data_IF_910548726926
#
_entry.id   IF_910548726926
#
_cell.length_a   1.000
_cell.length_b   1.000
_cell.length_c   1.000
_cell.angle_alpha   90.00
_cell.angle_beta   90.00
_cell.angle_gamma   90.00
#
_symmetry.space_group_name_H-M   'P 1'
#
loop_
_entity.id
_entity.type
_entity.pdbx_description
1 polymer ?
#
# COMPACT_ATOMS: atom_id res chain seq x y z
N UNK A 1 34.26 -17.62 -3.30
CA UNK A 1 32.83 -17.12 -3.08
C UNK A 1 32.96 -15.86 -3.11
N UNK A 2 32.70 -14.92 -4.48
CA UNK A 2 32.55 -13.67 -5.04
C UNK A 2 31.70 -13.00 -3.53
N UNK A 3 31.69 -12.51 -2.97
CA UNK A 3 30.79 -11.43 -2.15
C UNK A 3 29.85 -10.29 -2.71
N UNK A 4 28.43 -10.36 -2.05
CA UNK A 4 27.53 -10.29 -2.96
C UNK A 4 28.13 -8.44 -3.14
N UNK A 5 28.22 -8.11 -4.13
CA UNK A 5 28.11 -6.63 -4.16
C UNK A 5 27.09 -5.72 -3.78
N UNK A 6 27.17 -4.53 -3.00
CA UNK A 6 26.57 -4.49 -1.60
C UNK A 6 25.26 -3.20 -2.54
N UNK A 7 25.82 -2.78 -3.78
CA UNK A 7 24.46 -2.13 -4.57
C UNK A 7 23.34 -3.34 -5.14
N UNK A 8 23.94 -4.47 -5.65
CA UNK A 8 22.94 -5.60 -5.97
C UNK A 8 22.33 -5.75 -4.57
N UNK A 9 22.53 -6.21 -3.16
CA UNK A 9 22.04 -6.20 -1.97
C UNK A 9 20.97 -5.48 -2.20
N UNK A 10 21.66 -4.07 -2.15
CA UNK A 10 20.25 -3.05 -1.77
C UNK A 10 19.00 -3.08 -2.88
N UNK A 11 19.34 -3.18 -3.76
CA UNK A 11 18.21 -3.47 -5.14
C UNK A 11 17.79 -4.46 -4.67
N UNK A 12 18.20 -5.81 -4.52
CA UNK A 12 17.33 -6.73 -3.83
C UNK A 12 16.33 -6.41 -2.87
N UNK A 13 17.27 -5.44 -1.39
CA UNK A 13 16.40 -5.15 -0.30
C UNK A 13 15.05 -4.53 -0.86
N UNK A 14 15.28 -3.71 -1.82
CA UNK A 14 14.18 -2.48 -2.28
C UNK A 14 13.03 -3.27 -3.24
N UNK A 15 13.16 -4.42 -3.60
CA UNK A 15 12.44 -4.90 -4.78
C UNK A 15 11.74 -5.70 -3.30
N UNK A 16 12.38 -6.25 -2.33
CA UNK A 16 11.63 -7.32 -1.74
C UNK A 16 10.05 -6.39 -0.61
N UNK A 17 10.88 -5.17 -0.57
CA UNK A 17 10.29 -4.13 0.37
C UNK A 17 8.76 -3.84 -0.10
N UNK A 18 9.04 -3.65 -1.59
CA UNK A 18 8.15 -3.12 -2.23
C UNK A 18 7.37 -4.01 -2.55
N UNK A 19 7.81 -5.63 -3.09
CA UNK A 19 6.73 -6.71 -2.86
C UNK A 19 6.09 -6.18 -1.69
N UNK A 20 6.46 -6.43 -0.25
CA UNK A 20 5.78 -6.62 0.81
C UNK A 20 4.98 -5.71 0.77
N UNK A 21 5.25 -4.59 0.95
CA UNK A 21 4.41 -2.94 1.00
C UNK A 21 2.94 -3.78 -0.23
N UNK A 22 2.74 -4.03 -1.15
CA UNK A 22 2.55 -4.44 -2.50
C UNK A 22 1.02 -5.40 -1.76
N UNK A 23 1.68 -6.34 -1.57
CA UNK A 23 0.93 -7.56 -0.77
C UNK A 23 0.20 -6.99 0.50
N UNK A 24 0.83 -6.35 1.22
CA UNK A 24 0.22 -5.75 2.40
C UNK A 24 -1.02 -4.92 2.27
N UNK A 25 -0.73 -3.78 1.31
CA UNK A 25 -1.81 -3.13 0.63
C UNK A 25 -2.83 -3.59 0.16
N UNK A 26 -2.76 -4.83 -0.89
CA UNK A 26 -3.69 -5.34 -1.47
C UNK A 26 -4.58 -6.42 -0.65
N UNK A 27 -4.16 -7.30 0.52
CA UNK A 27 -4.75 -7.48 1.40
C UNK A 27 -5.86 -6.63 2.23
N UNK A 28 -5.18 -5.60 2.68
CA UNK A 28 -6.16 -4.63 3.55
C UNK A 28 -7.47 -3.63 2.57
N UNK A 29 -6.77 -3.16 1.73
CA UNK A 29 -8.10 -3.14 0.07
C UNK A 29 -9.27 -3.84 0.25
N UNK A 30 -8.27 -5.43 -0.42
CA UNK A 30 -9.67 -6.09 0.04
C UNK A 30 -10.36 -6.50 0.76
N UNK A 31 -10.11 -6.44 1.98
CA UNK A 31 -10.20 -6.97 3.37
C UNK A 31 -11.76 -5.70 4.06
N UNK A 32 -10.81 -4.04 3.65
CA UNK A 32 -12.00 -3.14 3.93
C UNK A 32 -12.74 -3.07 2.88
N UNK A 33 -12.67 -3.20 1.03
CA UNK A 33 -13.57 -2.95 0.96
C UNK A 33 -14.61 -4.15 0.35
N UNK A 34 -14.27 -5.67 0.66
CA UNK A 34 -15.12 -6.32 0.74
C UNK A 34 -16.50 -6.08 1.88
N UNK A 35 -15.57 -5.92 2.85
CA UNK A 35 -16.87 -5.72 4.06
C UNK A 35 -17.83 -4.87 4.26
N UNK A 36 -17.14 -3.58 3.34
CA UNK A 36 -18.17 -2.37 3.11
C UNK A 36 -19.15 -2.51 2.01
N UNK A 37 -18.64 -2.91 1.00
CA UNK A 37 -19.67 -3.47 -0.62
C UNK A 37 -20.34 -4.89 -0.32
N UNK A 38 -19.89 -6.03 0.63
CA UNK A 38 -20.29 -7.32 0.20
C UNK A 38 -21.42 -7.39 1.19
N UNK A 39 -22.84 -7.25 1.04
CA UNK A 39 -23.28 -6.98 2.27
C UNK A 39 -23.87 -8.75 2.39
N UNK A 40 -24.12 -9.54 1.22
CA UNK A 40 -24.72 -10.84 1.02
C UNK A 40 -23.84 -11.64 0.06
N UNK A 41 -22.62 -12.36 0.50
CA UNK A 41 -21.90 -13.66 -0.17
C UNK A 41 -22.63 -14.57 -1.56
N UNK A 42 -22.75 -13.93 -2.40
CA UNK A 42 -23.34 -15.02 -3.41
C UNK A 42 -22.29 -15.40 -4.50
N UNK A 43 -22.27 -16.45 -5.54
CA UNK A 43 -21.95 -16.63 -6.50
C UNK A 43 -21.46 -15.59 -7.38
N UNK A 44 -22.22 -14.36 -7.27
CA UNK A 44 -21.86 -13.10 -8.10
C UNK A 44 -22.06 -11.72 -7.71
N UNK A 45 -21.06 -10.83 -8.42
CA UNK A 45 -21.20 -9.32 -7.87
C UNK A 45 -22.33 -8.99 -8.66
N UNK A 46 -23.44 -8.35 -7.61
CA UNK A 46 -24.40 -7.51 -8.03
C UNK A 46 -23.91 -5.95 -8.61
N UNK A 47 -25.03 -5.48 -9.50
CA UNK A 47 -24.32 -3.91 -10.11
C UNK A 47 -23.83 -3.08 -8.55
N UNK A 48 -24.39 -3.04 -7.96
CA UNK A 48 -24.04 -2.09 -6.49
C UNK A 48 -22.99 -2.67 -6.18
N UNK A 49 -22.52 -3.83 -6.01
CA UNK A 49 -21.34 -3.89 -5.04
C UNK A 49 -20.21 -4.21 -6.12
N UNK A 50 -20.69 -3.92 -7.46
CA UNK A 50 -19.34 -4.01 -8.45
C UNK A 50 -18.88 -2.62 -8.58
N UNK A 51 -20.01 -1.63 -8.29
CA UNK A 51 -19.75 -0.42 -8.47
C UNK A 51 -19.04 0.14 -7.25
N UNK A 52 -19.86 -0.19 -6.15
CA UNK A 52 -19.00 -0.20 -4.54
C UNK A 52 -17.99 -0.45 -4.70
N UNK A 53 -17.02 -1.66 -5.32
CA UNK A 53 -15.83 -1.65 -4.99
C UNK A 53 -15.02 -1.54 -5.71
N UNK A 54 -15.66 -0.70 -7.05
CA UNK A 54 -14.63 0.21 -8.04
C UNK A 54 -14.55 1.53 -7.05
N UNK A 55 -15.65 2.02 -7.07
CA UNK A 55 -14.90 3.26 -5.70
C UNK A 55 -14.26 3.14 -4.73
N UNK A 56 -13.86 2.01 -3.76
CA UNK A 56 -14.00 1.89 -2.92
C UNK A 56 -12.36 1.64 -2.90
N UNK A 57 -12.13 1.04 -4.16
CA UNK A 57 -10.69 0.74 -3.94
C UNK A 57 -9.95 2.37 -4.76
N UNK A 58 -10.68 3.17 -5.36
CA UNK A 58 -10.19 3.72 -6.15
C UNK A 58 -10.01 5.09 -4.81
N UNK A 59 -10.66 5.22 -4.47
CA UNK A 59 -10.90 6.09 -2.74
C UNK A 59 -9.68 5.95 -1.95
N UNK A 60 -9.15 4.29 -1.64
CA UNK A 60 -8.58 3.90 -0.56
C UNK A 60 -7.18 3.96 -1.48
N UNK A 61 -6.85 3.94 -2.99
CA UNK A 61 -5.42 4.43 -3.28
C UNK A 61 -5.69 5.99 -3.59
N UNK A 62 -6.26 6.52 -3.80
CA UNK A 62 -6.02 8.11 -3.21
C UNK A 62 -5.96 8.62 -2.21
N UNK A 63 -6.56 8.03 -0.85
CA UNK A 63 -6.42 8.61 0.34
C UNK A 63 -4.78 7.95 0.83
N UNK A 64 -4.48 6.66 0.47
CA UNK A 64 -3.24 5.85 0.81
C UNK A 64 -2.21 6.64 0.04
N UNK A 65 -1.84 7.30 -1.41
CA UNK A 65 -1.52 8.40 -2.01
C UNK A 65 -1.17 9.81 -1.19
N UNK A 66 -1.68 10.06 -0.82
CA UNK A 66 -2.54 11.52 0.52
C UNK A 66 -1.52 11.40 1.48
N UNK A 67 -1.94 10.36 1.91
CA UNK A 67 -1.34 10.20 3.69
C UNK A 67 0.01 9.85 2.83
N UNK A 68 0.81 8.91 2.31
CA UNK A 68 2.18 8.71 2.00
C UNK A 68 2.45 10.14 2.01
N UNK A 69 2.32 11.19 1.16
CA UNK A 69 3.11 12.21 0.51
C UNK A 69 3.48 13.18 1.73
N UNK A 70 2.04 12.90 2.78
CA UNK A 70 2.51 13.53 4.02
C UNK A 70 3.50 13.24 5.13
N UNK A 71 2.99 11.90 5.31
CA UNK A 71 4.16 11.06 6.43
C UNK A 71 5.48 11.33 5.61
N UNK A 72 5.71 11.01 4.48
CA UNK A 72 7.06 11.00 3.74
C UNK A 72 8.06 12.73 4.06
N UNK A 73 6.88 13.46 3.67
CA UNK A 73 7.21 14.73 3.99
C UNK A 73 7.79 15.21 5.74
N UNK A 74 6.40 14.68 6.49
CA UNK A 74 7.23 14.78 8.20
C UNK A 74 8.48 13.86 8.07
N UNK A 75 8.82 13.05 7.86
CA UNK A 75 9.96 12.11 7.92
C UNK A 75 11.20 13.04 7.08
N UNK A 76 11.23 13.75 5.98
CA UNK A 76 11.93 14.28 5.70
C UNK A 76 12.54 15.90 6.01
N UNK A 77 11.10 16.22 6.69
CA UNK A 77 11.22 17.39 7.19
C UNK A 77 12.25 17.32 8.93
N UNK A 78 11.71 16.01 9.71
CA UNK A 78 12.35 16.02 10.55
C UNK A 78 13.47 15.82 11.29
N UNK A 79 14.38 15.39 10.09
CA UNK A 79 15.70 14.86 9.95
C UNK A 79 16.75 16.28 10.31
N UNK A 80 16.81 17.18 10.62
CA UNK A 80 17.51 18.38 10.67
C UNK A 80 17.59 19.44 11.59
N UNK A 81 17.57 18.76 13.16
CA UNK A 81 17.89 19.76 14.40
C UNK A 81 18.17 18.89 15.54
N UNK A 82 19.18 18.85 15.80
CA UNK A 82 19.70 18.34 17.30
C UNK A 82 21.47 17.07 16.71
N UNK A 83 22.48 17.54 16.81
CA UNK A 83 23.25 18.76 18.13
C UNK A 83 23.81 17.91 18.46
N UNK A 84 25.45 17.92 18.68
CA UNK A 84 26.35 17.15 19.46
C UNK A 84 26.91 15.66 18.43
#
# INVERSE_FOLDING_TARGET
MSQPQPEEVMHQVQAELANAYAQEFFTTVREKCFKLCVSKPSSSLSSYERKCLEQCTERYVDATRMISQVVLKQYSNGGGSGGM
#
